data_IF_707509800008
#
_entry.id   IF_707509800008
#
_cell.length_a   1.000
_cell.length_b   1.000
_cell.length_c   1.000
_cell.angle_alpha   90.00
_cell.angle_beta   90.00
_cell.angle_gamma   90.00
#
_symmetry.space_group_name_H-M   'P 1'
#
loop_
_entity.id
_entity.type
_entity.pdbx_description
1 polymer ?
#
# COMPACT_ATOMS: atom_id res chain seq x y z
N UNK A 1 -7.82 -5.07 12.14
CA UNK A 1 -8.28 -3.84 11.03
C UNK A 1 -8.57 -4.93 10.09
N UNK A 2 -9.82 -5.73 10.36
CA UNK A 2 -10.17 -6.60 9.80
C UNK A 2 -11.07 -6.01 8.15
N UNK A 3 -10.36 -6.43 6.65
CA UNK A 3 -10.70 -6.50 5.56
C UNK A 3 -10.45 -5.28 4.77
N UNK A 4 -9.53 -3.79 5.08
CA UNK A 4 -8.78 -3.01 4.45
C UNK A 4 -7.62 -3.47 3.76
N UNK A 5 -7.67 -3.40 2.37
CA UNK A 5 -6.45 -3.98 2.37
C UNK A 5 -5.65 -2.62 2.13
N UNK A 6 -4.34 -2.72 2.44
CA UNK A 6 -2.90 -1.29 2.64
C UNK A 6 -2.65 -1.09 0.94
N UNK A 7 -2.02 0.07 0.97
CA UNK A 7 -1.54 0.14 -0.50
C UNK A 7 -0.16 1.04 -0.40
N UNK A 8 0.90 0.91 -1.31
CA UNK A 8 1.68 1.90 -1.34
C UNK A 8 1.11 3.31 -2.30
N UNK A 9 1.86 4.21 -2.10
CA UNK A 9 1.99 5.74 -3.01
C UNK A 9 1.65 5.11 -4.71
N UNK A 10 2.05 4.18 -5.11
CA UNK A 10 2.22 3.93 -6.37
C UNK A 10 0.87 2.83 -6.93
N UNK A 11 0.02 2.42 -5.18
CA UNK A 11 -1.28 1.61 -5.83
C UNK A 11 -0.81 -0.01 -5.70
N UNK A 12 0.33 -0.57 -5.05
CA UNK A 12 0.62 -1.46 -5.22
C UNK A 12 -0.10 -2.24 -3.69
N UNK A 13 -0.70 -3.23 -3.88
CA UNK A 13 -1.21 -3.83 -2.28
C UNK A 13 0.11 -4.39 -1.59
N UNK A 14 -0.52 -3.62 -0.06
CA UNK A 14 1.01 -4.39 0.76
C UNK A 14 -0.49 -5.24 1.39
N UNK A 15 0.50 -6.58 1.55
CA UNK A 15 -0.05 -8.04 2.66
C UNK A 15 0.77 -8.28 3.37
N UNK A 16 1.99 -7.37 3.83
CA UNK A 16 3.11 -7.65 4.68
C UNK A 16 2.59 -7.41 5.95
N UNK A 17 4.22 -7.24 6.81
CA UNK A 17 3.61 -6.97 8.11
C UNK A 17 3.71 -5.61 8.05
N UNK A 18 3.02 -4.27 9.16
CA UNK A 18 3.02 -3.27 8.70
C UNK A 18 3.01 -2.71 9.98
N UNK A 19 2.95 -1.58 10.58
CA UNK A 19 2.74 -0.99 12.26
C UNK A 19 2.44 0.42 12.29
N UNK A 20 1.73 0.63 12.73
CA UNK A 20 1.16 2.33 13.19
C UNK A 20 2.11 3.03 13.60
N UNK A 21 2.26 4.14 13.29
CA UNK A 21 3.54 5.22 14.08
C UNK A 21 2.69 6.04 15.00
N UNK A 22 3.40 6.60 15.95
CA UNK A 22 2.72 7.69 16.89
C UNK A 22 1.59 8.75 16.36
N UNK A 23 1.94 9.40 15.02
CA UNK A 23 1.33 10.15 14.69
C UNK A 23 0.11 9.41 13.93
N UNK A 24 -0.25 8.22 13.79
CA UNK A 24 -1.25 7.83 13.31
C UNK A 24 -1.02 7.26 11.80
N UNK A 25 -0.08 7.06 11.19
CA UNK A 25 0.11 6.69 10.14
C UNK A 25 0.21 5.49 10.22
N UNK A 26 0.09 4.40 9.51
CA UNK A 26 0.64 3.35 8.90
C UNK A 26 2.06 3.10 8.43
N UNK A 27 2.66 2.51 8.26
CA UNK A 27 3.88 2.25 7.45
C UNK A 27 4.23 0.53 7.25
N UNK A 28 5.05 0.08 6.38
CA UNK A 28 5.60 -1.81 6.04
C UNK A 28 6.62 -1.73 7.15
N UNK A 29 6.61 -3.35 7.28
CA UNK A 29 7.46 -3.18 8.08
C UNK A 29 7.29 -3.46 9.54
N UNK A 30 7.79 -4.72 10.43
CA UNK A 30 7.36 -4.87 12.10
C UNK A 30 7.72 -3.68 12.57
N UNK A 31 8.37 -3.11 12.38
CA UNK A 31 9.62 -1.70 13.42
C UNK A 31 9.56 -1.19 12.74
N UNK A 32 9.58 0.40 13.43
CA UNK A 32 9.65 1.41 12.90
C UNK A 32 11.50 1.37 12.51
N UNK A 33 11.77 1.75 11.26
CA UNK A 33 13.06 1.51 10.60
C UNK A 33 12.95 2.56 9.41
N UNK A 34 14.36 3.63 8.71
CA UNK A 34 14.32 4.46 8.10
C UNK A 34 13.49 3.90 6.43
N UNK A 35 13.65 2.28 6.58
CA UNK A 35 13.00 2.08 4.98
C UNK A 35 11.73 1.75 5.08
N UNK A 36 11.19 2.27 6.83
CA UNK A 36 9.73 1.88 6.41
C UNK A 36 8.85 3.10 5.51
N UNK A 37 8.17 2.14 4.70
CA UNK A 37 7.20 3.44 3.66
C UNK A 37 6.00 3.72 3.88
N UNK A 38 5.30 4.65 3.57
CA UNK A 38 4.22 5.26 4.25
C UNK A 38 2.98 4.30 3.26
N UNK A 39 2.12 3.24 4.20
CA UNK A 39 0.65 3.15 3.76
C UNK A 39 -0.73 3.76 3.75
N UNK A 40 -0.99 3.10 2.69
CA UNK A 40 -2.34 4.43 2.19
C UNK A 40 -3.68 3.64 1.89
N UNK A 41 -4.85 4.30 2.37
CA UNK A 41 -6.09 3.39 1.87
C UNK A 41 -6.36 3.97 0.60
N UNK A 42 -6.99 2.81 -0.19
CA UNK A 42 -7.69 2.93 -1.53
C UNK A 42 -7.85 4.43 -1.75
N UNK A 43 -8.86 4.88 -0.50
CA UNK A 43 -9.96 6.43 -0.80
C UNK A 43 -8.96 7.66 -1.24
N UNK A 44 -7.48 7.48 -0.38
CA UNK A 44 -6.33 8.16 -0.09
C UNK A 44 -5.22 8.59 -1.69
N UNK A 45 -5.37 7.31 -2.09
CA UNK A 45 -4.74 7.17 -3.68
C UNK A 45 -5.09 8.39 -4.42
N UNK A 46 -4.15 8.41 -5.46
CA UNK A 46 -4.65 9.76 -6.71
C UNK A 46 -5.16 8.84 -7.13
N UNK A 47 -6.52 9.05 -8.32
CA UNK A 47 -7.15 8.46 -9.48
C UNK A 47 -6.52 7.64 -10.16
N UNK A 48 -5.13 8.10 -10.64
CA UNK A 48 -3.98 7.15 -11.33
C UNK A 48 -3.71 6.05 -10.50
N UNK A 49 -3.54 6.29 -9.11
CA UNK A 49 -3.09 5.04 -8.17
C UNK A 49 -4.42 4.44 -8.06
N UNK A 50 -5.60 5.09 -7.56
CA UNK A 50 -6.65 3.72 -7.41
C UNK A 50 -6.72 3.09 -8.67
N UNK A 51 -6.70 3.49 -10.05
CA UNK A 51 -7.17 2.49 -10.88
C UNK A 51 -6.43 1.73 -11.15
N UNK A 52 -4.75 1.63 -10.82
CA UNK A 52 -3.91 1.04 -10.88
C UNK A 52 -4.02 -0.24 -9.75
N UNK A 53 -4.40 0.21 -8.59
CA UNK A 53 -4.54 -0.93 -7.76
C UNK A 53 -5.88 -1.08 -7.70
N UNK A 54 -6.98 -1.01 -8.22
CA UNK A 54 -8.22 -1.89 -8.91
C UNK A 54 -7.58 -3.28 -9.79
N UNK A 55 -6.44 -2.71 -10.87
CA UNK A 55 -6.31 -3.61 -11.84
C UNK A 55 -5.17 -4.23 -11.55
N UNK A 56 -4.50 -3.85 -10.26
CA UNK A 56 -3.31 -4.73 -9.79
C UNK A 56 -3.77 -6.07 -8.77
N UNK A 57 -5.39 -5.47 -8.24
CA UNK A 57 -5.77 -6.98 -7.95
C UNK A 57 -6.65 -7.53 -8.78
N UNK A 58 -6.61 -7.40 -10.14
CA UNK A 58 -6.30 -8.61 -10.92
C UNK A 58 -5.15 -8.54 -11.73
N UNK A 59 -4.38 -8.94 -11.20
CA UNK A 59 -2.87 -9.63 -11.53
C UNK A 59 -2.48 -9.47 -12.73
N UNK A 60 -2.14 -8.03 -13.04
CA UNK A 60 -1.42 -7.76 -14.37
C UNK A 60 -0.03 -7.96 -13.86
N UNK A 61 0.48 -9.09 -14.37
CA UNK A 61 1.94 -9.38 -14.53
C UNK A 61 2.75 -8.70 -15.72
N UNK A 62 3.11 -7.88 -14.78
CA UNK A 62 3.94 -6.50 -16.28
C UNK A 62 5.13 -7.71 -17.03
N UNK A 63 4.48 -7.87 -17.72
CA UNK A 63 5.40 -8.06 -19.57
C UNK A 63 6.57 -7.31 -18.93
N UNK A 64 7.82 -7.29 -18.30
CA UNK A 64 8.92 -6.87 -18.38
C UNK A 64 9.41 -7.37 -19.98
N UNK A 65 9.57 -6.24 -20.79
CA UNK A 65 10.22 -5.99 -22.29
C UNK A 65 11.56 -6.82 -21.66
#
# INVERSE_FOLDING_TARGET
MKGVAHYKKDGTVYKGPSHKMKNGDLHTGKSHDSKSEKLFHLKELSASSKKLAKRSGLSIKKKSN
#
